data_IF_609301326390
#
_entry.id   IF_609301326390
#
_cell.length_a   1.000
_cell.length_b   1.000
_cell.length_c   1.000
_cell.angle_alpha   90.00
_cell.angle_beta   90.00
_cell.angle_gamma   90.00
#
_symmetry.space_group_name_H-M   'P 1'
#
loop_
_entity.id
_entity.type
_entity.pdbx_description
1 polymer ?
#
# COMPACT_ATOMS: atom_id res chain seq x y z
N UNK A 1 -2.91 3.02 -15.00
CA UNK A 1 -3.73 1.45 -14.31
C UNK A 1 -3.10 0.23 -14.65
N UNK A 2 -2.08 -0.23 -14.16
CA UNK A 2 -1.74 -1.54 -14.24
C UNK A 2 -2.80 -2.76 -14.81
N UNK A 3 -2.87 -3.49 -15.97
CA UNK A 3 -4.22 -4.25 -16.39
C UNK A 3 -3.92 -5.49 -15.47
N UNK A 4 -3.20 -6.23 -15.02
CA UNK A 4 -2.94 -7.08 -13.95
C UNK A 4 -1.42 -7.21 -13.16
N UNK A 5 -1.15 -8.01 -12.35
CA UNK A 5 -0.32 -7.99 -11.41
C UNK A 5 1.44 -7.94 -12.34
N UNK A 6 1.17 -8.89 -13.34
CA UNK A 6 2.81 -8.85 -14.06
C UNK A 6 2.98 -7.39 -14.79
N UNK A 7 2.15 -6.99 -14.92
CA UNK A 7 2.16 -5.22 -15.84
C UNK A 7 2.59 -4.52 -15.00
N UNK A 8 2.09 -4.77 -13.56
CA UNK A 8 2.12 -4.51 -12.35
C UNK A 8 3.50 -4.03 -11.61
N UNK A 9 4.28 -5.34 -11.97
CA UNK A 9 5.76 -5.79 -11.38
C UNK A 9 6.78 -5.27 -12.39
N UNK A 10 6.56 -5.78 -13.78
CA UNK A 10 7.54 -5.55 -14.88
C UNK A 10 7.15 -3.81 -15.47
N UNK A 11 6.43 -3.03 -15.33
CA UNK A 11 6.64 -1.64 -16.22
C UNK A 11 6.37 -0.41 -14.10
N UNK A 12 8.02 0.47 -14.36
CA UNK A 12 8.29 1.23 -12.99
C UNK A 12 9.46 0.38 -12.85
N UNK A 13 11.08 1.49 -12.53
CA UNK A 13 11.66 1.58 -11.37
C UNK A 13 11.74 2.31 -10.62
N UNK A 14 11.69 1.69 -9.39
CA UNK A 14 11.92 0.61 -8.72
C UNK A 14 10.28 -0.62 -8.84
N UNK A 15 10.26 -2.01 -9.22
CA UNK A 15 9.55 -2.88 -9.47
C UNK A 15 8.01 -1.93 -7.96
N UNK A 16 6.97 -2.46 -8.06
CA UNK A 16 5.66 -2.27 -7.39
C UNK A 16 6.30 -3.76 -6.19
N UNK A 17 5.43 -2.75 -5.18
CA UNK A 17 5.47 -3.92 -3.83
C UNK A 17 4.46 -4.45 -4.11
N UNK A 18 4.47 -5.60 -3.62
CA UNK A 18 3.30 -6.23 -3.36
C UNK A 18 3.24 -7.29 -1.69
N UNK A 19 2.23 -6.66 -1.24
CA UNK A 19 1.57 -7.62 0.26
C UNK A 19 0.25 -8.25 -0.39
N UNK A 20 0.21 -9.61 0.56
CA UNK A 20 -1.04 -10.49 0.80
C UNK A 20 -1.54 -10.34 1.97
N UNK A 21 -2.94 -9.59 1.44
CA UNK A 21 -4.07 -9.56 3.49
C UNK A 21 -5.39 -9.98 2.36
N UNK A 22 -5.94 -9.40 3.87
CA UNK A 22 -7.36 -9.85 3.73
C UNK A 22 -8.37 -8.34 3.89
N UNK A 23 -9.51 -8.28 3.39
CA UNK A 23 -10.46 -6.88 3.19
C UNK A 23 -10.73 -7.34 4.96
N UNK A 24 -10.73 -6.41 5.47
CA UNK A 24 -11.93 -6.16 6.39
C UNK A 24 -12.44 -5.13 7.08
N UNK A 25 -13.84 -5.15 8.02
CA UNK A 25 -14.41 -3.83 8.22
C UNK A 25 -14.17 -3.64 9.75
N UNK A 26 -14.13 -2.34 9.87
CA UNK A 26 -14.47 -2.19 11.55
C UNK A 26 -14.23 -0.79 11.76
N UNK A 27 -15.88 -0.61 12.09
CA UNK A 27 -15.92 0.65 12.79
C UNK A 27 -16.86 1.97 11.57
N UNK A 28 -17.27 1.18 10.44
CA UNK A 28 -17.84 1.89 9.40
C UNK A 28 -16.64 1.76 8.11
N UNK A 29 -15.10 1.56 8.79
CA UNK A 29 -14.08 1.28 7.65
C UNK A 29 -13.58 0.64 7.15
N UNK A 30 -12.96 0.91 5.94
CA UNK A 30 -12.22 -0.91 5.15
C UNK A 30 -10.89 -0.75 5.50
N UNK A 31 -10.39 -1.90 5.88
CA UNK A 31 -8.73 -2.10 6.02
C UNK A 31 -8.33 -3.35 5.23
N UNK A 32 -6.86 -3.04 4.34
CA UNK A 32 -6.11 -3.96 4.39
C UNK A 32 -5.33 -4.58 5.31
N UNK A 33 -5.89 -5.84 5.67
CA UNK A 33 -5.02 -6.79 6.93
C UNK A 33 -4.20 -7.69 6.19
N UNK A 34 -3.23 -7.05 6.45
CA UNK A 34 -1.44 -8.15 6.07
C UNK A 34 -1.73 -9.46 7.52
N UNK A 35 -1.97 -9.10 8.28
CA UNK A 35 -1.74 -9.95 9.94
C UNK A 35 -0.98 -9.43 10.54
N UNK A 36 -0.03 -8.84 9.97
CA UNK A 36 0.91 -7.82 11.32
C UNK A 36 0.73 -6.34 11.44
N UNK A 37 -0.06 -5.88 9.79
CA UNK A 37 -0.54 -4.86 9.82
C UNK A 37 -1.70 -4.65 9.40
N UNK A 38 -2.86 -2.81 9.61
CA UNK A 38 -4.02 -2.69 9.05
C UNK A 38 -3.13 -1.68 8.37
N UNK A 39 -4.33 -1.35 7.01
CA UNK A 39 -3.65 -0.14 6.47
C UNK A 39 -5.58 0.39 5.97
N UNK A 40 -5.95 1.74 6.57
CA UNK A 40 -7.41 2.11 6.24
C UNK A 40 -7.18 2.40 4.97
N UNK A 41 -7.97 2.15 3.81
CA UNK A 41 -8.43 2.64 2.93
C UNK A 41 -8.80 3.84 2.80
N UNK A 42 -8.74 4.90 2.12
CA UNK A 42 -9.37 6.10 1.26
C UNK A 42 -10.40 5.72 1.06
N UNK A 43 -11.80 6.76 1.36
CA UNK A 43 -12.98 6.21 0.98
C UNK A 43 -13.13 5.69 -0.28
N UNK A 44 -13.22 6.91 -1.09
CA UNK A 44 -12.70 5.76 -2.55
C UNK A 44 -12.57 4.96 -3.16
N UNK A 45 -11.13 4.36 -2.39
CA UNK A 45 -11.07 3.11 -2.53
C UNK A 45 -12.00 2.17 -1.54
N UNK A 46 -12.38 2.69 -0.51
CA UNK A 46 -13.44 1.66 0.40
C UNK A 46 -14.83 1.25 -0.06
N UNK A 47 -15.22 2.23 -1.24
CA UNK A 47 -16.40 2.05 -1.95
C UNK A 47 -16.24 1.17 -2.85
N UNK A 48 -14.97 1.18 -3.82
CA UNK A 48 -15.14 0.13 -4.87
C UNK A 48 -14.52 -0.90 -4.56
N UNK A 49 -14.52 -1.34 -3.09
CA UNK A 49 -14.22 -2.64 -3.08
C UNK A 49 -15.26 -3.08 -1.55
N UNK A 50 -16.43 -2.47 -1.39
CA UNK A 50 -17.31 -2.65 -0.47
C UNK A 50 -17.85 -3.86 -0.31
N UNK A 51 -17.95 -4.99 -1.32
CA UNK A 51 -18.67 -6.01 -1.02
C UNK A 51 -17.59 -6.84 -1.09
N UNK A 52 -16.53 -6.62 -0.92
CA UNK A 52 -15.38 -7.93 -0.91
C UNK A 52 -14.40 -7.83 0.55
N UNK A 53 -15.56 -7.70 1.61
CA UNK A 53 -14.79 -7.78 2.78
C UNK A 53 -14.97 -9.03 3.44
N UNK A 54 -13.90 -9.94 4.15
CA UNK A 54 -13.77 -11.23 4.19
C UNK A 54 -12.51 -11.85 2.87
N UNK A 55 -12.49 -11.05 1.77
CA UNK A 55 -11.52 -12.04 0.90
C UNK A 55 -10.51 -11.43 0.70
N UNK A 56 -9.51 -12.44 0.71
CA UNK A 56 -7.84 -12.40 0.16
C UNK A 56 -8.05 -11.86 -1.09
N UNK A 57 -6.83 -10.60 -0.81
CA UNK A 57 -6.58 -9.69 -1.52
C UNK A 57 -5.02 -9.72 -2.14
N UNK A 58 -4.82 -8.86 -2.92
CA UNK A 58 -3.39 -8.10 -2.86
C UNK A 58 -3.19 -6.92 -3.35
N UNK A 59 -2.49 -6.45 -2.20
CA UNK A 59 -1.91 -4.55 -1.97
C UNK A 59 -0.72 -4.32 -3.09
N UNK A 60 -0.78 -3.46 -3.85
CA UNK A 60 0.34 -3.24 -4.73
C UNK A 60 0.10 -1.93 -4.70
N UNK A 61 1.58 -1.88 -4.12
CA UNK A 61 2.35 -0.47 -3.34
C UNK A 61 3.68 0.30 -4.45
N UNK A 62 3.43 1.18 -4.85
CA UNK A 62 4.53 1.81 -6.12
C UNK A 62 5.59 2.39 -4.47
N UNK A 63 6.88 2.44 -4.80
CA UNK A 63 8.17 3.26 -4.18
C UNK A 63 7.49 4.55 -3.93
N UNK A 64 7.71 5.02 -5.40
CA UNK A 64 7.17 6.48 -5.03
C UNK A 64 6.00 6.93 -4.48
N UNK A 65 4.73 6.14 -4.07
CA UNK A 65 3.80 6.46 -3.50
C UNK A 65 4.23 6.24 -1.88
N UNK A 66 5.24 5.99 -1.12
CA UNK A 66 5.28 5.75 -0.11
C UNK A 66 6.56 7.44 0.37
N UNK A 67 6.04 7.58 1.58
CA UNK A 67 6.63 8.33 2.15
C UNK A 67 7.08 8.02 3.96
N UNK A 68 8.30 8.45 3.65
CA UNK A 68 9.05 8.78 5.57
C UNK A 68 8.32 9.45 6.47
N UNK A 69 7.74 10.97 5.69
CA UNK A 69 7.51 11.82 6.88
C UNK A 69 6.33 11.58 7.40
N UNK A 70 5.17 11.10 6.95
CA UNK A 70 3.95 10.66 6.89
C UNK A 70 3.03 12.23 6.42
N UNK A 71 3.90 12.47 5.27
CA UNK A 71 3.27 13.36 4.13
C UNK A 71 2.18 12.64 2.85
N UNK A 72 1.39 12.95 2.85
CA UNK A 72 1.26 12.25 1.39
C UNK A 72 -0.34 12.53 1.38
N UNK A 73 -0.55 12.42 0.11
CA UNK A 73 -2.54 12.81 -0.25
C UNK A 73 -3.63 11.93 0.77
N UNK A 74 -3.38 10.85 1.49
CA UNK A 74 -3.96 9.51 2.03
C UNK A 74 -3.28 9.68 3.37
N UNK A 75 -2.35 10.68 3.91
CA UNK A 75 -1.71 10.81 4.80
C UNK A 75 -2.61 10.78 6.72
N UNK A 76 -2.39 9.66 7.81
CA UNK A 76 -3.41 10.05 8.99
C UNK A 76 -3.23 8.47 9.40
N UNK A 77 -3.80 8.60 10.80
CA UNK A 77 -3.19 7.51 11.32
C UNK A 77 -3.60 6.22 11.18
N UNK A 78 -4.22 6.06 10.54
CA UNK A 78 -5.03 4.70 9.46
C UNK A 78 -3.77 4.09 8.79
N UNK A 79 -3.01 4.83 8.12
CA UNK A 79 -1.87 4.72 6.66
C UNK A 79 -0.35 4.39 6.69
N UNK A 80 -0.15 4.67 8.59
CA UNK A 80 1.21 4.94 8.83
C UNK A 80 1.84 3.43 9.14
N UNK A 81 2.92 3.27 8.78
CA UNK A 81 3.33 1.97 9.26
C UNK A 81 4.62 1.74 9.71
N UNK A 82 5.50 1.36 10.83
CA UNK A 82 6.41 1.42 11.12
C UNK A 82 7.09 0.23 10.23
N UNK A 83 8.10 0.96 9.65
CA UNK A 83 9.04 0.00 8.90
C UNK A 83 10.59 -0.19 9.46
N UNK A 84 11.34 -1.48 9.13
CA UNK A 84 12.68 -1.61 9.21
C UNK A 84 13.74 -1.05 7.93
N UNK A 85 13.94 0.23 8.20
CA UNK A 85 15.03 0.24 6.94
C UNK A 85 16.40 -0.76 6.66
N UNK A 86 16.19 -1.59 6.01
CA UNK A 86 17.46 -2.83 5.64
C UNK A 86 18.55 -2.20 4.54
N UNK A 87 18.32 -1.58 3.67
CA UNK A 87 19.02 -0.99 2.39
C UNK A 87 19.19 0.17 2.47
N UNK A 88 19.77 1.22 1.85
CA UNK A 88 19.47 2.47 1.36
C UNK A 88 20.15 2.59 -0.29
N UNK A 89 19.99 2.85 -1.05
CA UNK A 89 20.65 2.97 -2.18
C UNK A 89 20.71 4.52 -2.87
N UNK A 90 22.18 5.06 -2.60
CA UNK A 90 21.85 6.52 -3.18
C UNK A 90 22.42 6.95 -4.56
N UNK A 91 20.79 6.97 -5.35
CA UNK A 91 21.05 6.95 -6.83
C UNK A 91 21.75 8.53 -6.95
N UNK A 92 21.80 9.72 -6.53
CA UNK A 92 22.16 10.88 -7.05
C UNK A 92 21.56 11.84 -5.94
N UNK A 93 20.68 12.48 -6.63
CA UNK A 93 19.24 13.77 -5.93
C UNK A 93 18.07 12.72 -5.36
N UNK A 94 17.99 11.60 -5.60
CA UNK A 94 17.34 10.73 -5.40
C UNK A 94 17.62 9.57 -4.36
N UNK A 95 17.10 8.98 -2.99
CA UNK A 95 17.24 7.65 -1.97
C UNK A 95 16.37 7.12 -2.27
N UNK A 96 16.94 5.14 -2.35
CA UNK A 96 15.77 4.53 -2.55
C UNK A 96 15.90 3.40 -1.12
N UNK A 97 15.08 3.48 -0.48
CA UNK A 97 14.64 2.98 0.75
C UNK A 97 13.73 1.60 0.54
#
# INVERSE_FOLDING_TARGET
RPANRFVAGFVGTPPMNFLNGRLVTDSGNVFFDEGTCRIRLPQDKAEAVAGWAGKDVVLGVRPEAMSLTGEGRFAGEGNVLPVKVGVVEPLGEKMDI
#
